data_IF_134682164446
#
_entry.id   IF_134682164446
#
_cell.length_a   1.000
_cell.length_b   1.000
_cell.length_c   1.000
_cell.angle_alpha   90.00
_cell.angle_beta   90.00
_cell.angle_gamma   90.00
#
_symmetry.space_group_name_H-M   'P 1'
#
loop_
_entity.id
_entity.type
_entity.pdbx_description
1 polymer ?
#
# COMPACT_ATOMS: atom_id res chain seq x y z
N UNK A 1 -6.54 15.95 -19.80
CA UNK A 1 -7.53 16.16 -21.26
C UNK A 1 -7.95 14.60 -22.06
N UNK A 2 -7.59 13.36 -21.34
CA UNK A 2 -7.67 11.95 -21.64
C UNK A 2 -9.26 12.13 -20.86
N UNK A 3 -9.61 12.44 -19.76
CA UNK A 3 -10.78 12.05 -18.52
C UNK A 3 -11.90 12.05 -19.77
N UNK A 4 -11.92 13.11 -20.80
CA UNK A 4 -12.57 14.06 -21.22
C UNK A 4 -12.81 13.12 -23.15
N UNK A 5 -11.95 12.10 -23.31
CA UNK A 5 -12.33 11.42 -24.45
C UNK A 5 -11.82 10.25 -24.38
N UNK A 6 -12.24 9.50 -23.09
CA UNK A 6 -12.53 7.93 -22.80
C UNK A 6 -14.02 7.43 -22.63
N UNK A 7 -14.57 6.99 -23.12
CA UNK A 7 -16.19 6.62 -22.68
C UNK A 7 -16.22 5.40 -22.37
N UNK A 8 -14.69 4.19 -21.82
CA UNK A 8 -14.71 3.43 -21.22
C UNK A 8 -15.59 3.24 -19.69
N UNK A 9 -16.66 2.79 -18.83
CA UNK A 9 -16.00 2.52 -17.76
C UNK A 9 -16.15 1.31 -17.28
N UNK A 10 -15.36 0.90 -16.02
CA UNK A 10 -15.38 -0.37 -15.42
C UNK A 10 -15.56 -0.86 -14.24
N UNK A 11 -16.08 -1.87 -14.01
CA UNK A 11 -16.50 -2.23 -12.97
C UNK A 11 -15.84 -3.17 -11.84
N UNK A 12 -15.69 -2.87 -11.09
CA UNK A 12 -14.95 -3.05 -9.78
C UNK A 12 -16.38 -3.76 -8.61
N UNK A 13 -15.71 -5.43 -8.42
CA UNK A 13 -16.52 -5.84 -7.38
C UNK A 13 -15.52 -6.25 -6.17
N UNK A 14 -16.34 -5.66 -4.83
CA UNK A 14 -15.74 -5.80 -3.71
C UNK A 14 -16.16 -7.01 -2.87
N UNK A 15 -15.39 -7.89 -2.12
CA UNK A 15 -15.73 -9.25 -1.65
C UNK A 15 -16.56 -8.87 -0.59
N UNK A 16 -17.49 -9.83 0.16
CA UNK A 16 -17.74 -9.59 0.90
C UNK A 16 -18.38 -11.30 1.91
N UNK A 17 -18.42 -11.19 3.24
CA UNK A 17 -18.75 -12.79 3.91
C UNK A 17 -17.71 -13.40 4.41
N UNK A 18 -16.72 -12.84 4.51
CA UNK A 18 -14.86 -13.64 5.15
C UNK A 18 -14.88 -12.57 6.38
N UNK A 19 -15.61 -11.27 6.23
CA UNK A 19 -15.06 -10.42 7.27
C UNK A 19 -14.89 -9.11 6.83
N UNK A 20 -14.44 -8.78 5.62
CA UNK A 20 -14.17 -8.03 4.57
C UNK A 20 -14.46 -6.68 5.52
N UNK A 21 -13.27 -5.49 5.34
CA UNK A 21 -14.64 -4.22 5.69
C UNK A 21 -15.19 -4.24 4.07
N UNK A 22 -15.95 -2.70 4.36
CA UNK A 22 -16.87 -1.82 3.33
C UNK A 22 -15.43 -0.86 2.44
N UNK A 23 -15.48 -0.67 1.29
CA UNK A 23 -15.24 0.43 1.03
C UNK A 23 -15.65 1.48 1.67
N UNK A 24 -14.99 2.22 2.26
CA UNK A 24 -15.16 3.88 2.76
C UNK A 24 -16.07 4.85 1.46
N UNK A 25 -16.67 5.81 1.95
CA UNK A 25 -16.86 6.62 0.90
C UNK A 25 -15.71 7.36 -0.12
N UNK A 26 -14.89 7.59 0.61
CA UNK A 26 -13.96 8.40 0.13
C UNK A 26 -12.94 7.25 -1.06
N UNK A 27 -13.02 6.04 -0.79
CA UNK A 27 -12.30 4.87 -1.40
C UNK A 27 -13.43 5.12 -2.84
N UNK A 28 -14.37 4.83 -2.32
CA UNK A 28 -15.76 4.94 -3.38
C UNK A 28 -15.85 5.84 -4.46
N UNK A 29 -16.02 7.01 -3.67
CA UNK A 29 -15.60 8.55 -4.58
C UNK A 29 -14.57 8.60 -5.21
N UNK A 30 -13.30 8.23 -5.12
CA UNK A 30 -11.77 8.23 -5.95
C UNK A 30 -12.07 7.14 -7.07
N UNK A 31 -12.78 5.79 -6.39
CA UNK A 31 -13.22 4.92 -7.81
C UNK A 31 -13.80 5.50 -8.98
N UNK A 32 -14.97 6.14 -8.42
CA UNK A 32 -15.84 6.54 -9.36
C UNK A 32 -15.42 7.61 -10.15
N UNK A 33 -14.69 9.04 -9.27
CA UNK A 33 -14.08 9.67 -10.20
C UNK A 33 -13.18 9.11 -11.75
N UNK A 34 -12.33 7.78 -11.06
CA UNK A 34 -11.90 7.34 -12.07
C UNK A 34 -12.63 6.61 -13.10
N UNK A 35 -13.59 6.72 -13.30
CA UNK A 35 -14.94 5.99 -13.65
C UNK A 35 -15.02 4.54 -13.45
N UNK A 36 -14.75 3.94 -12.56
CA UNK A 36 -14.81 2.69 -11.56
C UNK A 36 -16.04 2.66 -11.14
N UNK A 37 -17.41 1.86 -11.47
CA UNK A 37 -18.11 2.08 -10.75
C UNK A 37 -18.11 0.34 -9.56
N UNK A 38 -18.14 0.50 -8.22
CA UNK A 38 -18.67 -0.56 -7.29
C UNK A 38 -19.76 -1.26 -6.45
N UNK A 39 -19.84 -2.44 -7.08
CA UNK A 39 -21.02 -3.38 -6.54
C UNK A 39 -20.20 -4.46 -5.70
N UNK A 40 -20.98 -5.17 -4.59
CA UNK A 40 -21.02 -6.20 -3.32
C UNK A 40 -21.09 -7.30 -4.17
N UNK A 41 -20.13 -8.38 -4.10
CA UNK A 41 -19.62 -9.74 -4.15
C UNK A 41 -19.48 -10.25 -3.23
N UNK A 42 -21.15 -11.02 -2.56
CA UNK A 42 -21.06 -12.24 -1.10
C UNK A 42 -20.32 -13.32 -1.95
N UNK A 43 -19.16 -13.67 -1.75
CA UNK A 43 -18.25 -14.64 -2.68
C UNK A 43 -19.11 -16.45 -1.95
N UNK A 44 -19.54 -16.29 -0.68
CA UNK A 44 -20.17 -17.37 0.06
C UNK A 44 -21.42 -17.97 -0.68
N UNK A 45 -21.51 -17.55 -1.41
CA UNK A 45 -22.67 -17.96 -2.79
C UNK A 45 -22.65 -17.53 -3.90
N UNK A 46 -21.72 -17.19 -4.26
CA UNK A 46 -21.19 -17.04 -5.60
C UNK A 46 -20.76 -18.54 -5.89
N UNK A 47 -21.76 -18.40 -7.41
CA UNK A 47 -21.75 -19.57 -8.10
C UNK A 47 -20.27 -19.36 -9.20
N UNK A 48 -19.89 -18.03 -9.80
CA UNK A 48 -19.06 -17.45 -10.94
C UNK A 48 -18.71 -16.18 -10.16
N UNK A 49 -17.35 -15.58 -10.74
CA UNK A 49 -17.25 -14.08 -10.63
C UNK A 49 -18.06 -13.54 -11.89
N UNK A 50 -18.93 -12.42 -11.79
CA UNK A 50 -19.46 -12.03 -12.97
C UNK A 50 -18.84 -11.71 -14.20
N UNK A 51 -19.72 -12.16 -15.34
CA UNK A 51 -18.57 -11.11 -16.76
C UNK A 51 -18.50 -9.90 -16.62
N UNK A 52 -19.19 -9.11 -16.24
CA UNK A 52 -18.81 -7.86 -15.82
C UNK A 52 -17.96 -7.13 -15.51
N UNK A 53 -17.27 -8.45 -14.51
CA UNK A 53 -16.33 -7.90 -13.35
C UNK A 53 -14.66 -7.13 -14.07
N UNK A 54 -14.12 -6.32 -14.00
CA UNK A 54 -13.44 -5.63 -14.28
C UNK A 54 -12.03 -6.17 -13.76
N UNK A 55 -12.52 -5.90 -11.97
CA UNK A 55 -11.11 -5.66 -11.32
C UNK A 55 -12.18 -6.58 -9.77
N UNK A 56 -11.57 -7.26 -9.11
CA UNK A 56 -12.12 -7.78 -7.46
C UNK A 56 -11.04 -6.82 -6.61
N UNK A 57 -11.76 -6.51 -5.76
CA UNK A 57 -11.27 -6.11 -4.78
C UNK A 57 -11.86 -7.04 -2.83
N UNK A 58 -10.37 -7.73 -2.56
CA UNK A 58 -10.99 -8.56 -1.45
C UNK A 58 -9.83 -7.45 -0.39
N UNK A 59 -10.55 -6.82 0.84
CA UNK A 59 -10.65 -5.84 1.64
C UNK A 59 -10.63 -5.91 2.96
N UNK A 60 -9.32 -6.82 3.80
CA UNK A 60 -8.86 -7.55 4.67
C UNK A 60 -10.01 -8.33 5.34
N UNK A 61 -9.90 -9.69 4.49
CA UNK A 61 -10.89 -10.98 4.88
C UNK A 61 -9.92 -11.57 5.92
N UNK A 62 -11.24 -11.36 7.22
CA UNK A 62 -10.97 -11.92 8.70
C UNK A 62 -11.27 -13.64 9.20
N UNK A 63 -11.81 -14.20 8.74
CA UNK A 63 -11.94 -15.82 8.38
C UNK A 63 -11.32 -16.41 6.96
N UNK A 64 -10.74 -17.19 6.81
CA UNK A 64 -10.61 -17.97 5.34
C UNK A 64 -11.36 -17.99 4.84
N UNK A 65 -11.23 -18.41 3.40
CA UNK A 65 -12.09 -18.84 1.80
C UNK A 65 -11.83 -19.93 1.90
N UNK A 66 -13.00 -20.71 1.44
CA UNK A 66 -13.31 -21.96 0.73
C UNK A 66 -12.61 -22.43 -0.10
N UNK A 67 -12.08 -23.99 0.14
CA UNK A 67 -11.02 -24.20 -1.30
C UNK A 67 -12.23 -24.34 -2.48
N UNK A 68 -13.22 -24.02 -2.87
CA UNK A 68 -14.29 -23.66 -4.15
C UNK A 68 -14.22 -22.06 -4.47
N UNK A 69 -14.25 -21.35 -3.16
CA UNK A 69 -13.99 -20.12 -3.62
C UNK A 69 -12.80 -19.39 -3.29
N UNK A 70 -11.51 -20.19 -3.72
CA UNK A 70 -10.57 -20.30 -3.94
C UNK A 70 -9.77 -20.44 -5.84
N UNK A 71 -10.84 -21.47 -6.25
CA UNK A 71 -11.23 -21.82 -7.12
C UNK A 71 -11.41 -20.76 -8.21
N UNK A 72 -12.74 -20.29 -7.79
CA UNK A 72 -13.37 -19.45 -8.30
C UNK A 72 -12.60 -18.11 -8.66
N UNK A 73 -11.81 -17.89 -7.47
CA UNK A 73 -10.65 -16.79 -7.88
C UNK A 73 -9.42 -17.18 -8.74
N UNK A 74 -9.18 -18.26 -8.59
CA UNK A 74 -7.70 -18.72 -9.57
C UNK A 74 -8.46 -18.50 -10.96
N UNK A 75 -9.88 -19.44 -11.00
CA UNK A 75 -10.12 -19.46 -12.30
C UNK A 75 -10.49 -17.83 -13.20
N UNK A 76 -10.83 -17.06 -11.86
CA UNK A 76 -11.22 -15.64 -12.73
C UNK A 76 -9.81 -15.12 -12.75
N UNK A 77 -8.64 -15.05 -12.20
CA UNK A 77 -7.21 -15.11 -12.57
C UNK A 77 -6.56 -15.61 -14.02
N UNK A 78 -7.15 -16.95 -13.93
CA UNK A 78 -6.55 -17.78 -15.56
C UNK A 78 -7.51 -17.49 -16.92
N UNK A 79 -8.17 -16.25 -16.32
CA UNK A 79 -8.79 -16.14 -17.44
C UNK A 79 -8.35 -14.79 -17.75
N UNK A 80 -7.40 -14.04 -17.18
CA UNK A 80 -6.95 -12.51 -17.41
C UNK A 80 -7.77 -11.90 -16.48
N UNK A 81 -8.23 -12.23 -15.47
CA UNK A 81 -8.99 -11.70 -13.95
C UNK A 81 -8.34 -10.40 -13.57
N UNK A 82 -8.68 -9.50 -12.70
CA UNK A 82 -7.36 -8.50 -11.82
C UNK A 82 -8.40 -8.91 -10.69
N UNK A 83 -7.12 -8.82 -9.76
CA UNK A 83 -7.20 -8.82 -8.08
C UNK A 83 -6.78 -8.25 -7.66
N UNK A 84 -7.27 -6.98 -6.59
CA UNK A 84 -5.99 -6.02 -5.59
C UNK A 84 -6.69 -6.93 -4.55
N UNK A 85 -6.25 -7.38 -3.23
CA UNK A 85 -6.24 -7.81 -2.23
C UNK A 85 -5.06 -7.16 -0.98
N UNK A 86 -5.87 -6.74 -0.03
CA UNK A 86 -5.54 -5.72 1.12
C UNK A 86 -5.58 -6.81 2.34
N UNK A 87 -4.25 -7.30 3.05
CA UNK A 87 -4.43 -8.71 3.95
C UNK A 87 -5.14 -7.97 5.23
N UNK A 88 -5.83 -8.79 6.19
CA UNK A 88 -6.29 -8.55 7.54
C UNK A 88 -5.51 -8.61 8.59
N UNK A 89 -5.62 -7.94 9.79
CA UNK A 89 -5.18 -8.15 10.95
C UNK A 89 -5.65 -8.71 11.89
N UNK A 90 -5.14 -10.39 11.63
CA UNK A 90 -6.03 -11.60 11.92
C UNK A 90 -4.80 -12.64 12.49
N UNK A 91 -4.73 -13.23 13.22
CA UNK A 91 -4.47 -13.95 13.64
C UNK A 91 -4.95 -15.46 13.26
N UNK A 92 -5.97 -15.78 12.90
CA UNK A 92 -6.78 -16.90 12.05
C UNK A 92 -6.00 -17.13 11.23
N UNK A 93 -5.80 -18.54 10.96
CA UNK A 93 -5.36 -19.23 9.54
C UNK A 93 -6.42 -18.94 8.72
N UNK A 94 -5.32 -18.39 7.55
CA UNK A 94 -6.39 -18.29 5.98
C UNK A 94 -5.70 -19.26 5.61
N UNK A 95 -4.98 -20.36 5.55
CA UNK A 95 -4.44 -21.39 4.59
C UNK A 95 -4.91 -21.03 3.39
N UNK A 96 -6.34 -21.16 2.69
CA UNK A 96 -6.50 -21.31 1.43
C UNK A 96 -6.22 -20.19 0.80
N UNK A 97 -6.51 -18.81 1.38
CA UNK A 97 -6.37 -17.49 0.95
C UNK A 97 -4.70 -17.14 0.50
N UNK A 98 -3.96 -17.69 1.44
CA UNK A 98 -2.30 -17.74 1.34
C UNK A 98 -1.84 -18.65 0.73
N UNK A 99 -2.21 -19.81 0.52
CA UNK A 99 -1.91 -20.88 -0.38
C UNK A 99 -2.18 -19.50 -2.16
N UNK A 100 -2.99 -19.37 -2.87
CA UNK A 100 -3.18 -18.66 -3.50
C UNK A 100 -2.32 -17.42 -3.63
N UNK A 101 -2.08 -16.87 -2.75
CA UNK A 101 -0.93 -16.01 -2.35
C UNK A 101 0.35 -16.61 -3.36
N UNK A 102 0.78 -17.74 -2.61
CA UNK A 102 2.10 -18.72 -2.63
C UNK A 102 1.98 -18.97 -4.39
N UNK A 103 0.88 -19.53 -4.63
CA UNK A 103 0.97 -19.82 -6.11
C UNK A 103 1.23 -18.87 -7.00
N UNK A 104 1.03 -17.89 -6.64
CA UNK A 104 0.94 -16.47 -7.67
C UNK A 104 2.37 -15.68 -7.09
N UNK A 105 3.78 -16.40 -6.43
CA UNK A 105 5.10 -16.52 -5.89
C UNK A 105 5.17 -16.08 -4.64
N UNK A 106 4.02 -15.36 -3.43
CA UNK A 106 4.10 -14.82 -2.27
C UNK A 106 3.64 -15.93 -1.09
N UNK A 107 4.57 -15.59 -0.20
CA UNK A 107 4.46 -16.65 0.81
C UNK A 107 4.26 -15.55 2.42
N UNK A 108 3.03 -15.26 2.73
CA UNK A 108 2.78 -14.37 3.67
C UNK A 108 3.34 -15.17 5.33
N UNK A 109 3.50 -14.29 5.72
CA UNK A 109 4.49 -14.56 7.10
C UNK A 109 3.84 -14.47 8.06
N UNK A 110 4.31 -15.43 9.25
CA UNK A 110 3.37 -15.51 10.33
C UNK A 110 3.63 -14.08 11.14
N UNK A 111 2.77 -13.95 12.22
CA UNK A 111 2.98 -12.57 12.64
C UNK A 111 2.61 -11.21 11.96
N UNK A 112 2.90 -9.86 12.60
CA UNK A 112 3.19 -8.32 12.04
C UNK A 112 5.00 -8.10 11.84
N UNK A 113 4.58 -7.38 11.22
CA UNK A 113 6.26 -7.01 10.87
C UNK A 113 6.18 -5.70 11.55
N UNK A 114 7.71 -5.58 11.91
CA UNK A 114 7.86 -3.95 12.68
C UNK A 114 8.99 -3.68 11.97
N UNK A 115 9.55 -2.34 11.87
CA UNK A 115 10.33 -2.11 11.20
C UNK A 115 11.13 -1.20 12.12
N UNK A 116 12.38 -1.09 12.54
CA UNK A 116 13.33 -0.57 13.43
C UNK A 116 13.84 0.83 13.16
N UNK A 117 14.28 0.55 12.12
CA UNK A 117 14.59 1.64 10.96
C UNK A 117 13.64 2.80 10.57
N UNK A 118 12.60 2.01 9.39
CA UNK A 118 11.91 2.95 9.00
C UNK A 118 9.84 2.82 9.52
N UNK A 119 10.10 3.21 10.82
CA UNK A 119 8.79 3.16 11.43
C UNK A 119 8.60 4.72 11.62
N UNK A 120 7.09 5.63 12.21
CA UNK A 120 6.33 6.64 12.39
C UNK A 120 7.08 6.65 13.59
N UNK A 121 7.55 7.86 14.27
CA UNK A 121 8.01 8.27 15.83
C UNK A 121 7.76 7.11 16.54
N UNK A 122 8.94 6.23 16.49
CA UNK A 122 9.11 5.52 17.06
C UNK A 122 8.18 4.16 17.48
N UNK A 123 7.47 4.08 16.68
CA UNK A 123 6.45 2.81 16.67
C UNK A 123 6.26 1.85 15.37
N UNK A 124 7.36 0.86 16.18
CA UNK A 124 7.88 -0.16 15.56
C UNK A 124 6.80 -0.46 14.17
N UNK A 125 5.84 -0.62 14.39
CA UNK A 125 4.47 -1.31 13.46
C UNK A 125 3.79 -0.35 12.84
N UNK A 126 3.89 1.08 13.00
CA UNK A 126 3.39 2.01 11.48
C UNK A 126 4.59 2.20 10.62
N UNK A 127 4.84 1.44 9.88
CA UNK A 127 5.41 1.24 8.79
C UNK A 127 5.77 2.21 7.79
N UNK A 128 7.26 2.98 7.29
CA UNK A 128 7.19 3.81 6.56
C UNK A 128 7.98 2.88 5.81
N UNK A 129 7.24 2.22 4.36
CA UNK A 129 7.98 1.47 3.87
C UNK A 129 9.13 1.72 2.87
N UNK A 130 10.17 1.48 1.95
CA UNK A 130 10.77 1.39 1.33
C UNK A 130 9.38 1.42 -0.58
N UNK A 131 9.89 2.26 -1.57
CA UNK A 131 8.91 2.15 -2.09
C UNK A 131 9.57 2.05 -4.18
N UNK A 132 9.28 0.75 -4.42
CA UNK A 132 9.88 0.63 -5.97
C UNK A 132 8.47 1.06 -6.83
N UNK A 133 8.17 1.95 -6.58
CA UNK A 133 6.90 2.42 -7.86
C UNK A 133 7.17 3.05 -8.81
N UNK A 134 6.50 2.60 -10.23
CA UNK A 134 6.98 3.14 -11.53
C UNK A 134 5.37 3.12 -12.66
N UNK A 135 6.04 3.98 -13.45
CA UNK A 135 5.02 4.37 -14.31
C UNK A 135 3.70 5.04 -13.08
N UNK A 136 2.55 4.59 -13.89
CA UNK A 136 1.28 4.88 -13.47
C UNK A 136 0.93 5.11 -12.19
N UNK A 137 1.62 3.49 -11.59
CA UNK A 137 1.71 3.86 -9.83
C UNK A 137 2.05 4.52 -8.86
N UNK A 138 3.64 5.29 -9.88
CA UNK A 138 4.15 6.18 -8.92
C UNK A 138 3.23 7.86 -9.23
N UNK A 139 2.18 8.16 -9.85
CA UNK A 139 1.73 9.23 -10.02
C UNK A 139 1.49 9.82 -8.41
N UNK A 140 1.85 11.17 -8.48
CA UNK A 140 1.83 11.67 -7.18
C UNK A 140 1.92 11.29 -5.39
N UNK A 141 3.09 10.08 -5.96
CA UNK A 141 3.90 9.38 -4.48
C UNK A 141 4.77 10.10 -4.47
N UNK A 142 5.36 10.76 -3.05
CA UNK A 142 6.25 11.37 -2.89
C UNK A 142 6.86 9.96 -2.20
N UNK A 143 8.43 10.11 -2.25
CA UNK A 143 9.03 8.91 -0.58
C UNK A 143 8.22 9.69 0.63
N UNK A 144 8.74 8.36 1.37
CA UNK A 144 8.05 8.25 2.70
C UNK A 144 6.50 9.34 2.65
N UNK A 145 5.58 8.88 2.08
CA UNK A 145 4.41 9.73 2.37
C UNK A 145 3.13 8.62 2.19
N UNK A 146 3.46 7.39 2.40
CA UNK A 146 3.22 5.82 2.70
C UNK A 146 3.76 5.66 3.93
N UNK A 147 2.04 5.12 4.73
CA UNK A 147 2.25 4.09 6.04
C UNK A 147 1.75 2.77 6.08
N UNK A 148 1.92 2.09 6.40
CA UNK A 148 1.73 0.32 6.69
C UNK A 148 1.40 0.23 8.07
N UNK A 149 0.07 0.14 8.56
CA UNK A 149 0.17 -0.43 10.11
C UNK A 149 -0.41 -1.58 10.25
N UNK A 150 0.26 -2.32 11.31
CA UNK A 150 0.14 -4.19 11.25
C UNK A 150 0.20 -4.42 10.31
N UNK A 151 1.12 -4.08 9.81
CA UNK A 151 1.41 -5.25 8.22
C UNK A 151 1.49 -6.97 8.86
N UNK A 152 0.73 -7.58 7.56
CA UNK A 152 1.49 -8.77 7.73
C UNK A 152 2.86 -8.45 6.37
N UNK A 153 3.71 -9.29 6.52
CA UNK A 153 4.75 -9.23 5.70
C UNK A 153 4.69 -10.64 4.69
N UNK A 154 5.17 -10.42 3.70
CA UNK A 154 5.30 -11.86 2.77
C UNK A 154 6.84 -11.56 2.05
N UNK A 155 6.78 -12.78 1.74
CA UNK A 155 8.82 -13.01 0.87
C UNK A 155 8.72 -13.52 -0.20
N UNK A 156 8.79 -13.15 -1.47
CA UNK A 156 8.91 -14.14 -2.40
C UNK A 156 9.27 -15.11 -2.73
N UNK A 157 8.53 -15.95 -3.41
CA UNK A 157 9.05 -17.57 -3.60
C UNK A 157 8.35 -18.04 -5.32
N UNK A 158 9.35 -19.24 -5.53
CA UNK A 158 8.80 -19.31 -6.78
C UNK A 158 7.30 -19.77 -6.72
N UNK A 159 6.75 -18.98 -8.11
CA UNK A 159 5.22 -19.12 -8.39
C UNK A 159 4.78 -20.29 -8.83
N UNK A 160 3.29 -21.21 -9.01
CA UNK A 160 3.47 -22.37 -9.17
C UNK A 160 3.45 -22.53 -11.14
N UNK A 161 3.59 -21.47 -11.46
CA UNK A 161 3.68 -21.53 -13.25
C UNK A 161 5.04 -20.34 -13.29
N UNK A 162 6.14 -20.95 -14.47
CA UNK A 162 6.97 -20.13 -15.10
C UNK A 162 6.40 -18.92 -15.89
N UNK A 163 5.02 -19.01 -16.14
CA UNK A 163 4.60 -17.64 -16.97
C UNK A 163 4.13 -16.65 -16.03
N UNK A 164 3.97 -16.87 -14.52
CA UNK A 164 4.15 -15.60 -13.62
C UNK A 164 5.20 -14.91 -12.82
N UNK A 165 5.43 -13.48 -13.22
CA UNK A 165 6.29 -12.54 -13.02
C UNK A 165 5.72 -12.20 -11.36
N UNK A 166 6.68 -11.72 -10.48
CA UNK A 166 6.06 -11.14 -9.08
C UNK A 166 7.14 -9.87 -8.62
N UNK A 167 6.81 -8.96 -8.67
CA UNK A 167 7.75 -7.64 -8.54
C UNK A 167 7.11 -6.69 -7.15
N UNK A 168 8.07 -7.16 -6.26
CA UNK A 168 7.72 -6.45 -5.06
C UNK A 168 7.92 -4.57 -5.22
N UNK A 169 7.00 -3.84 -4.88
CA UNK A 169 7.01 -2.39 -5.14
C UNK A 169 7.17 -1.74 -3.69
N UNK A 170 7.16 -2.17 -2.69
CA UNK A 170 6.95 -1.88 -1.42
C UNK A 170 7.36 -3.23 -0.40
N UNK A 171 8.48 -2.77 0.40
CA UNK A 171 9.29 -3.44 1.25
C UNK A 171 9.76 -2.49 2.51
N UNK A 172 9.97 -3.47 3.42
CA UNK A 172 10.70 -2.98 4.73
C UNK A 172 12.28 -2.20 4.53
N UNK A 173 13.02 -2.02 5.23
CA UNK A 173 14.82 -2.04 5.38
C UNK A 173 15.07 -3.22 5.59
N UNK A 174 16.21 -3.55 6.00
CA UNK A 174 16.89 -4.61 6.33
C UNK A 174 16.58 -5.46 7.90
N UNK A 175 16.50 -3.77 8.32
CA UNK A 175 15.90 -3.52 9.84
C UNK A 175 14.25 -4.20 10.27
N UNK A 176 13.90 -4.45 9.21
CA UNK A 176 12.56 -5.59 9.59
C UNK A 176 12.69 -7.09 10.03
N UNK A 177 11.06 -7.35 11.02
CA UNK A 177 11.11 -8.44 11.76
C UNK A 177 9.86 -8.73 11.67
N UNK A 178 9.55 -9.81 11.66
CA UNK A 178 8.37 -10.71 11.45
C UNK A 178 8.54 -10.85 12.80
N UNK A 179 7.30 -10.70 13.23
CA UNK A 179 7.14 -10.65 15.00
C UNK A 179 6.20 -11.73 15.74
N UNK A 180 6.31 -12.24 16.28
CA UNK A 180 4.83 -13.53 16.26
C UNK A 180 5.37 -13.80 17.74
N UNK A 181 4.75 -14.34 18.81
CA UNK A 181 4.51 -14.39 20.32
C UNK A 181 5.92 -15.14 20.78
N UNK A 182 6.32 -16.20 19.47
CA UNK A 182 7.32 -16.72 20.02
C UNK A 182 8.78 -16.90 19.49
N UNK A 183 8.46 -15.96 18.29
CA UNK A 183 9.81 -15.19 17.79
C UNK A 183 9.83 -14.36 16.76
N UNK A 184 10.98 -13.65 17.16
CA UNK A 184 11.39 -12.11 16.12
C UNK A 184 11.96 -13.34 14.65
N UNK A 185 12.04 -12.82 13.38
CA UNK A 185 12.77 -13.07 12.36
C UNK A 185 13.05 -11.70 11.84
N UNK A 186 14.28 -11.35 11.62
CA UNK A 186 15.35 -10.32 11.01
C UNK A 186 14.99 -10.60 9.66
N UNK A 187 14.76 -9.93 8.59
CA UNK A 187 14.72 -9.62 7.42
C UNK A 187 14.22 -8.84 6.52
N UNK A 188 14.16 -8.55 5.17
CA UNK A 188 13.46 -7.53 4.23
C UNK A 188 12.22 -8.31 4.05
N UNK A 189 10.97 -7.68 4.30
CA UNK A 189 9.84 -8.20 3.93
C UNK A 189 8.83 -7.32 2.79
N UNK A 190 8.50 -8.43 1.98
CA UNK A 190 7.82 -7.33 1.15
C UNK A 190 6.14 -7.09 2.29
N UNK A 191 5.72 -5.90 1.36
CA UNK A 191 4.64 -5.37 2.17
C UNK A 191 3.77 -4.73 1.51
N UNK A 192 4.05 -5.11 -0.01
CA UNK A 192 3.18 -4.29 -1.28
C UNK A 192 3.59 -5.40 -2.58
N UNK A 193 3.37 -5.92 -3.19
CA UNK A 193 4.02 -6.92 -4.43
C UNK A 193 2.49 -6.86 -5.47
N UNK A 194 3.10 -6.90 -6.60
CA UNK A 194 2.26 -7.16 -8.13
C UNK A 194 2.86 -8.22 -8.94
N UNK A 195 1.81 -9.53 -9.28
CA UNK A 195 2.31 -10.78 -9.58
C UNK A 195 0.69 -10.38 -10.80
N UNK A 196 2.43 -10.99 -12.13
CA UNK A 196 1.40 -10.88 -13.61
C UNK A 196 1.19 -12.09 -14.09
N UNK A 197 0.39 -12.45 -14.91
CA UNK A 197 0.65 -13.58 -15.85
C UNK A 197 0.08 -13.07 -17.05
N UNK A 198 0.69 -13.23 -18.45
CA UNK A 198 0.31 -13.58 -19.84
C UNK A 198 -0.92 -14.50 -20.05
N UNK A 199 -1.51 -14.94 -20.14
CA UNK A 199 -3.03 -15.48 -20.36
C UNK A 199 -3.47 -15.74 -22.11
N UNK A 200 -3.63 -17.17 -22.23
CA UNK A 200 -4.32 -16.94 -23.71
C UNK A 200 -5.78 -17.39 -22.99
N UNK A 201 -6.77 -16.35 -23.79
CA UNK A 201 -8.07 -17.08 -23.71
C UNK A 201 -8.59 -16.72 -24.84
N UNK A 202 -9.74 -17.90 -25.10
CA UNK A 202 -10.70 -17.79 -26.12
C UNK A 202 -11.70 -15.98 -26.08
N UNK A 203 -11.67 -15.31 -27.08
CA UNK A 203 -13.01 -14.45 -26.91
C UNK A 203 -14.16 -14.81 -27.66
N UNK A 204 -15.04 -14.02 -27.04
CA UNK A 204 -16.79 -14.30 -27.70
C UNK A 204 -16.96 -14.99 -29.13
N UNK A 205 -15.88 -14.43 -30.17
CA UNK A 205 -15.83 -15.02 -31.55
C UNK A 205 -14.78 -16.37 -31.45
N UNK A 206 -14.37 -16.77 -30.53
CA UNK A 206 -13.69 -17.92 -30.27
C UNK A 206 -11.96 -17.61 -30.99
N UNK A 207 -11.81 -16.82 -31.04
CA UNK A 207 -10.60 -16.34 -31.70
C UNK A 207 -9.68 -16.07 -30.00
N UNK A 208 -8.58 -16.69 -29.91
CA UNK A 208 -7.29 -16.66 -28.54
C UNK A 208 -6.78 -14.90 -29.22
N UNK A 209 -7.14 -14.72 -27.65
CA UNK A 209 -6.42 -12.91 -27.47
C UNK A 209 -5.52 -13.78 -26.38
N UNK A 210 -4.33 -12.64 -26.27
CA UNK A 210 -4.01 -13.10 -24.68
C UNK A 210 -4.33 -11.95 -24.00
N UNK A 211 -4.46 -12.07 -22.49
CA UNK A 211 -4.91 -10.95 -21.90
C UNK A 211 -3.83 -10.65 -20.61
N UNK A 212 -3.69 -10.13 -19.33
CA UNK A 212 -2.60 -10.13 -18.44
C UNK A 212 -3.65 -10.24 -17.53
N UNK A 213 -3.51 -10.99 -16.85
CA UNK A 213 -3.83 -11.37 -14.92
C UNK A 213 -2.85 -10.43 -14.29
N UNK A 214 -3.29 -9.88 -13.23
CA UNK A 214 -3.00 -9.41 -12.31
C UNK A 214 -3.08 -9.47 -10.77
N UNK A 215 -2.40 -10.21 -10.06
CA UNK A 215 -2.95 -9.83 -8.35
C UNK A 215 -1.79 -8.73 -7.51
N UNK A 216 -2.77 -7.79 -7.45
CA UNK A 216 -2.02 -6.96 -6.11
C UNK A 216 -2.23 -7.24 -5.11
N UNK A 217 -1.32 -7.45 -4.41
CA UNK A 217 -1.17 -7.38 -2.84
C UNK A 217 -0.57 -6.50 -2.09
N UNK A 218 -1.63 -6.52 -0.68
CA UNK A 218 -1.13 -5.34 0.24
C UNK A 218 -0.95 -6.38 1.65
N UNK A 219 -0.01 -5.90 2.30
CA UNK A 219 -0.22 -6.61 3.59
C UNK A 219 -0.62 -5.92 4.66
N UNK A 220 -1.47 -4.75 4.47
CA UNK A 220 -2.44 -4.38 5.53
C UNK A 220 -3.19 -4.03 4.87
N UNK A 221 -4.46 -3.92 5.36
CA UNK A 221 -6.11 -3.05 4.94
C UNK A 221 -6.07 -2.20 5.35
N UNK A 222 -5.10 -1.44 6.82
CA UNK A 222 -5.56 -0.22 7.30
C UNK A 222 -4.75 0.96 5.95
N UNK A 223 -4.35 0.11 5.15
CA UNK A 223 -4.00 1.52 4.06
C UNK A 223 -5.00 2.48 4.06
N UNK A 224 -6.05 1.41 3.40
CA UNK A 224 -7.56 2.21 3.20
C UNK A 224 -8.31 2.68 3.99
N UNK A 225 -8.15 2.47 5.02
CA UNK A 225 -8.46 2.49 6.48
C UNK A 225 -9.53 3.97 6.67
N UNK A 226 -10.37 4.86 6.61
CA UNK A 226 -10.98 5.82 7.15
C UNK A 226 -10.23 6.64 8.30
N UNK A 227 -10.17 6.07 9.31
CA UNK A 227 -9.36 6.28 10.47
C UNK A 227 -7.94 6.75 10.15
N UNK A 228 -7.12 5.95 9.55
CA UNK A 228 -6.02 6.18 9.26
C UNK A 228 -5.94 7.49 8.17
N UNK A 229 -6.81 7.49 7.28
CA UNK A 229 -6.55 8.58 5.83
C UNK A 229 -6.93 9.58 6.30
N UNK A 230 -8.28 9.77 7.60
CA UNK A 230 -8.30 11.17 7.73
C UNK A 230 -7.59 11.57 9.06
N UNK A 231 -6.95 10.92 10.03
CA UNK A 231 -5.69 11.04 10.98
C UNK A 231 -4.87 11.94 10.65
N UNK A 232 -4.36 10.73 9.08
CA UNK A 232 -2.72 11.85 8.60
C UNK A 232 -3.14 12.22 6.86
N UNK A 233 -3.99 13.31 7.53
CA UNK A 233 -3.86 13.48 5.75
C UNK A 233 -3.06 14.12 4.38
N UNK A 234 -1.51 13.99 5.54
CA UNK A 234 -0.84 13.72 4.36
C UNK A 234 -0.20 12.70 3.68
N UNK A 235 -0.65 11.51 4.12
CA UNK A 235 -0.55 10.31 3.48
C UNK A 235 -1.02 10.67 2.23
N UNK A 236 -0.14 9.79 1.54
CA UNK A 236 -0.67 9.51 -0.19
C UNK A 236 -1.09 7.83 -0.31
N UNK A 237 -1.12 7.50 0.73
CA UNK A 237 -2.32 5.97 0.92
C UNK A 237 -3.42 5.67 -0.34
N UNK A 238 -3.59 6.28 -0.23
CA UNK A 238 -5.81 6.26 -0.97
C UNK A 238 -4.94 6.85 -2.57
N UNK A 239 -4.34 7.50 -3.19
CA UNK A 239 -3.09 7.63 -3.88
C UNK A 239 -2.82 6.56 -4.72
N UNK A 240 -2.05 5.64 -3.83
CA UNK A 240 -1.03 4.55 -4.43
C UNK A 240 -1.88 3.60 -3.93
N UNK A 241 -3.16 3.38 -3.49
CA UNK A 241 -3.67 2.12 -3.91
C UNK A 241 -5.13 2.68 -5.33
N UNK A 242 -5.51 3.78 -5.24
CA UNK A 242 -6.20 4.01 -6.45
C UNK A 242 -5.54 3.94 -8.09
N UNK A 243 -3.86 4.59 -7.79
CA UNK A 243 -3.44 4.24 -8.82
C UNK A 243 -2.85 2.80 -8.65
N UNK A 244 -2.68 1.74 -7.88
CA UNK A 244 -2.92 0.27 -8.40
C UNK A 244 -3.61 -0.47 -8.74
N UNK A 245 -4.99 0.59 -8.66
CA UNK A 245 -6.80 -0.35 -9.10
C UNK A 245 -6.31 0.61 -10.53
N UNK A 246 -6.16 1.58 -10.95
CA UNK A 246 -5.76 2.07 -12.44
C UNK A 246 -5.27 1.54 -12.80
N UNK A 247 -4.06 1.23 -12.48
CA UNK A 247 -2.73 0.15 -13.34
C UNK A 247 -3.41 -0.95 -13.72
N UNK A 248 -4.51 -1.53 -12.93
CA UNK A 248 -4.46 -2.91 -13.11
C UNK A 248 -5.29 -3.14 -14.65
N UNK A 249 -6.44 -1.75 -14.65
CA UNK A 249 -7.71 -1.46 -15.51
C UNK A 249 -6.73 -1.29 -17.05
N UNK A 250 -5.64 -1.09 -17.31
CA UNK A 250 -5.37 -0.82 -18.73
C UNK A 250 -5.68 0.38 -19.27
N UNK A 251 -5.68 1.92 -18.90
CA UNK A 251 -6.12 2.72 -19.47
C UNK A 251 -7.74 3.60 -18.46
N UNK A 252 -7.57 3.62 -17.75
CA UNK A 252 -8.02 3.91 -16.32
C UNK A 252 -7.62 4.99 -16.06
N UNK A 253 -8.26 6.37 -16.79
CA UNK A 253 -7.39 7.56 -16.81
C UNK A 253 -6.82 7.59 -14.80
N UNK A 254 -5.74 7.69 -15.35
CA UNK A 254 -4.79 8.59 -13.28
C UNK A 254 -5.92 9.61 -13.26
N UNK A 255 -6.53 9.95 -12.67
CA UNK A 255 -7.12 11.32 -12.21
C UNK A 255 -6.46 11.66 -10.77
N UNK A 256 -5.50 11.28 -10.71
CA UNK A 256 -4.82 12.03 -9.38
C UNK A 256 -4.54 13.27 -9.31
N UNK A 257 -5.71 14.06 -9.05
CA UNK A 257 -5.62 15.54 -8.59
C UNK A 257 -5.26 15.31 -6.57
N UNK A 258 -4.06 15.46 -7.12
CA UNK A 258 -3.01 15.10 -5.34
C UNK A 258 -3.90 16.20 -4.92
N UNK A 259 -4.63 16.02 -3.26
CA UNK A 259 -5.17 17.44 -2.73
C UNK A 259 -4.12 18.11 -2.29
N UNK A 260 -3.93 19.19 -2.44
CA UNK A 260 -3.18 19.92 -2.74
C UNK A 260 -2.80 20.79 -1.06
N UNK A 261 -1.75 20.02 -0.69
CA UNK A 261 -1.91 20.37 0.78
C UNK A 261 -2.07 22.06 1.03
N UNK A 262 -2.97 22.39 1.86
CA UNK A 262 -3.14 23.65 2.30
C UNK A 262 -1.96 24.38 3.43
N UNK A 263 -1.32 22.92 4.18
CA UNK A 263 -0.18 23.31 5.32
C UNK A 263 0.42 23.79 4.64
N UNK A 264 1.01 24.80 5.08
CA UNK A 264 2.23 25.96 5.42
C UNK A 264 3.79 24.75 5.79
N UNK A 265 4.29 24.94 4.71
CA UNK A 265 5.39 23.75 5.11
C UNK A 265 6.21 24.86 5.83
N UNK A 266 6.61 24.15 7.53
CA UNK A 266 7.41 25.38 8.17
C UNK A 266 8.96 24.41 7.65
N UNK A 267 9.90 25.19 7.69
CA UNK A 267 11.14 24.74 7.55
C UNK A 267 11.31 24.26 8.70
N UNK A 268 11.41 23.20 9.10
CA UNK A 268 12.03 22.91 9.99
C UNK A 268 13.41 22.67 10.10
N UNK A 269 14.44 23.04 10.97
CA UNK A 269 16.20 23.36 11.15
C UNK A 269 16.51 20.96 11.68
N UNK A 270 16.75 21.05 10.57
CA UNK A 270 16.81 19.25 10.20
C UNK A 270 18.45 19.05 11.58
N UNK A 271 18.75 19.66 12.06
CA UNK A 271 19.41 19.70 13.54
C UNK A 271 19.27 20.84 14.53
N UNK A 272 18.18 21.18 14.77
CA UNK A 272 17.73 22.02 16.04
C UNK A 272 18.68 21.80 17.17
N UNK A 273 19.22 20.92 17.94
CA UNK A 273 19.81 20.89 19.23
C UNK A 273 21.15 21.94 19.18
N UNK A 274 22.25 21.64 18.08
CA UNK A 274 23.50 22.91 17.76
C UNK A 274 23.37 23.79 17.28
N UNK A 275 21.97 24.21 16.48
CA UNK A 275 21.69 25.91 16.65
C UNK A 275 21.43 26.39 17.57
N UNK A 276 20.41 25.82 18.34
CA UNK A 276 20.06 26.41 20.02
C UNK A 276 21.16 26.31 20.81
N UNK A 277 21.94 25.35 20.99
CA UNK A 277 22.93 25.58 21.37
C UNK A 277 23.75 27.06 21.17
N UNK A 278 24.15 27.31 20.22
CA UNK A 278 24.72 28.13 19.55
C UNK A 278 24.45 29.51 19.79
N UNK A 279 22.53 29.35 19.43
CA UNK A 279 21.95 30.96 19.56
C UNK A 279 21.58 31.32 21.83
N UNK A 280 21.34 30.09 22.42
CA UNK A 280 20.94 30.24 23.55
C UNK A 280 22.17 30.34 24.72
N UNK A 281 23.26 30.01 24.38
CA UNK A 281 24.27 29.96 25.03
C UNK A 281 25.49 30.57 24.52
N UNK A 282 26.27 30.16 23.08
CA UNK A 282 27.35 30.50 23.23
C UNK A 282 27.15 32.13 22.86
N UNK A 283 26.36 32.64 22.03
CA UNK A 283 25.89 33.91 21.74
C UNK A 283 26.09 35.17 23.15
N UNK A 284 25.23 34.64 24.16
CA UNK A 284 25.16 35.09 25.23
C UNK A 284 26.35 35.32 25.92
N UNK A 285 26.94 34.21 26.34
CA UNK A 285 28.21 34.08 27.17
C UNK A 285 29.46 34.73 26.65
N UNK A 286 29.45 34.79 25.16
CA UNK A 286 29.82 35.52 24.29
C UNK A 286 29.82 37.10 24.41
N UNK A 287 28.83 37.57 24.78
CA UNK A 287 28.62 39.14 24.89
C UNK A 287 28.65 39.73 26.27
N UNK A 288 28.58 39.04 27.27
CA UNK A 288 28.80 38.21 28.64
C UNK A 288 30.59 39.15 28.67
N UNK A 289 31.32 37.97 28.41
CA UNK A 289 32.57 38.11 28.21
C UNK A 289 33.33 39.25 27.26
N UNK A 290 33.02 39.12 26.54
CA UNK A 290 32.65 40.80 25.78
C UNK A 290 32.90 42.38 26.48
N UNK A 291 31.80 42.15 27.21
CA UNK A 291 31.42 43.76 28.11
C UNK A 291 31.75 43.25 29.24
N UNK A 292 32.45 41.93 30.24
CA UNK A 292 33.16 42.49 30.99
C UNK A 292 34.60 42.70 30.59
N UNK A 293 35.49 42.44 29.70
CA UNK A 293 36.70 42.77 28.90
C UNK A 293 36.80 44.18 28.88
N UNK A 294 35.40 45.01 28.05
CA UNK A 294 35.20 46.45 28.00
C UNK A 294 35.52 46.95 29.28
N UNK A 295 34.33 46.79 29.89
CA UNK A 295 34.69 47.13 31.57
C UNK A 295 36.09 46.83 32.19
N UNK A 296 36.79 46.16 32.24
CA UNK A 296 37.84 46.14 32.94
C UNK A 296 38.96 47.27 32.47
N UNK A 297 38.95 47.17 31.03
CA UNK A 297 39.80 47.95 30.61
C UNK A 297 39.49 49.14 30.37
N UNK A 298 38.30 49.62 30.82
CA UNK A 298 37.93 51.05 31.08
C UNK A 298 37.99 51.71 32.95
N UNK A 299 38.07 50.56 33.42
CA UNK A 299 38.44 50.48 35.05
C UNK A 299 40.00 50.39 35.36
N UNK A 300 41.06 50.21 34.32
CA UNK A 300 41.98 50.34 34.54
C UNK A 300 42.64 51.44 34.18
N UNK A 301 41.91 52.47 33.25
CA UNK A 301 41.94 53.89 32.94
C UNK A 301 41.66 55.02 33.77
#
# INVERSE_FOLDING_TARGET
LNYVTSDKEYKAYYTSGHGESSLSSEVTSLLTKSRISTSDLLLMTATSIPDDCDLLIIDGATSDFTKDEVKLLSSYLKKGGKVVTLLAQTNKSMKNLYGLLKDYGLTVQSGYIADTERSYQGNYYYLIPNLSVSGDMASGISSNSVMMINSKGMTQSTPVRDSISTDAFMTTSSNGYAVTEKKQTQGTYVLGATSTESVKVKNSKGKKVTKESRLTVYGSNMLIDEQITSSFSSLENLTLFTNSVTACLNNADNVSISPKSLEVSYNTIAHPGPFSILVVFVIPVGLIIGGFIVWFRRRRR
#
